data_IF_827884350943
#
_entry.id   IF_827884350943
#
_cell.length_a   1.000
_cell.length_b   1.000
_cell.length_c   1.000
_cell.angle_alpha   90.00
_cell.angle_beta   90.00
_cell.angle_gamma   90.00
#
_symmetry.space_group_name_H-M   'P 1'
#
loop_
_entity.id
_entity.type
_entity.pdbx_description
1 polymer ?
#
# COMPACT_ATOMS: atom_id res chain seq x y z
N UNK A 1 -14.49 -15.22 2.25
CA UNK A 1 -13.18 -14.41 2.36
C UNK A 1 -12.71 -14.89 1.12
N UNK A 2 -12.20 -13.51 0.40
CA UNK A 2 -11.26 -13.49 -0.41
C UNK A 2 -10.00 -13.04 -0.20
N UNK A 3 -8.92 -13.90 -0.47
CA UNK A 3 -7.40 -13.55 -0.01
C UNK A 3 -6.58 -13.51 -1.16
N UNK A 4 -5.75 -12.51 -1.45
CA UNK A 4 -4.93 -12.42 -3.07
C UNK A 4 -3.86 -13.15 -2.71
N UNK A 5 -3.18 -14.01 -1.53
CA UNK A 5 -2.19 -14.63 -1.51
C UNK A 5 -2.24 -15.85 -0.68
N UNK A 6 -1.37 -16.55 -0.62
CA UNK A 6 -1.50 -17.76 0.10
C UNK A 6 -0.86 -17.36 2.11
N UNK A 7 0.23 -16.51 1.86
CA UNK A 7 0.74 -16.04 2.57
C UNK A 7 -0.11 -15.29 3.94
N UNK A 8 -1.30 -14.42 2.89
CA UNK A 8 -2.61 -13.97 3.87
C UNK A 8 -3.34 -14.76 4.96
N UNK A 9 -3.50 -15.87 3.73
CA UNK A 9 -4.27 -16.99 4.15
C UNK A 9 -3.49 -17.80 5.57
N UNK A 10 -2.21 -18.61 5.40
CA UNK A 10 -1.69 -18.33 6.80
C UNK A 10 -1.26 -18.05 7.85
N UNK A 11 -1.50 -16.70 7.47
CA UNK A 11 -1.62 -15.89 8.95
C UNK A 11 -2.32 -15.71 9.28
N UNK A 12 -3.62 -15.09 8.75
CA UNK A 12 -4.67 -14.67 8.90
C UNK A 12 -6.09 -15.79 9.24
N UNK A 13 -6.37 -16.58 8.42
CA UNK A 13 -6.87 -17.56 8.68
C UNK A 13 -7.23 -18.14 9.96
N UNK A 14 -6.30 -18.75 10.48
CA UNK A 14 -6.33 -19.34 11.67
C UNK A 14 -6.83 -18.39 13.01
N UNK A 15 -6.57 -17.22 13.05
CA UNK A 15 -6.76 -16.16 14.17
C UNK A 15 -7.89 -15.67 13.77
N UNK A 16 -8.46 -15.61 12.42
CA UNK A 16 -10.03 -15.00 12.27
C UNK A 16 -10.90 -16.28 12.90
N UNK A 17 -10.15 -17.38 12.47
CA UNK A 17 -11.88 -18.48 12.81
C UNK A 17 -11.48 -18.54 14.44
N UNK A 18 -10.47 -18.19 15.15
CA UNK A 18 -10.26 -18.49 16.28
C UNK A 18 -10.93 -17.07 17.40
N UNK A 19 -11.12 -15.90 16.55
CA UNK A 19 -11.49 -14.71 16.83
C UNK A 19 -13.08 -15.11 16.97
N UNK A 20 -13.64 -15.47 15.63
CA UNK A 20 -15.01 -15.66 15.03
C UNK A 20 -15.16 -16.93 15.16
N UNK A 21 -15.73 -18.08 16.83
CA UNK A 21 -16.14 -18.68 16.18
C UNK A 21 -17.52 -19.71 15.61
N UNK A 22 -17.99 -18.50 16.02
CA UNK A 22 -19.68 -18.64 15.30
C UNK A 22 -20.00 -18.31 14.34
N UNK A 23 -18.92 -17.91 13.59
CA UNK A 23 -19.27 -17.44 12.04
C UNK A 23 -18.16 -18.63 11.00
N UNK A 24 -18.97 -19.22 10.50
CA UNK A 24 -18.24 -20.01 9.81
C UNK A 24 -17.72 -19.34 8.41
N UNK A 25 -16.49 -18.73 8.21
CA UNK A 25 -16.04 -18.20 7.45
C UNK A 25 -14.84 -19.22 6.51
N UNK A 26 -15.49 -19.41 5.06
CA UNK A 26 -15.45 -19.50 3.62
C UNK A 26 -13.75 -18.86 3.51
N UNK A 27 -12.68 -19.64 2.98
CA UNK A 27 -11.59 -18.89 2.74
C UNK A 27 -11.16 -19.41 1.39
N UNK A 28 -10.99 -18.61 0.62
CA UNK A 28 -10.43 -18.27 -1.39
C UNK A 28 -9.36 -17.95 -0.96
N UNK A 29 -8.62 -18.55 -1.56
CA UNK A 29 -7.26 -18.18 -1.90
C UNK A 29 -6.84 -17.94 -3.60
N UNK A 30 -6.18 -16.62 -3.87
CA UNK A 30 -6.10 -16.41 -5.56
C UNK A 30 -5.14 -15.68 -5.40
N UNK A 31 -4.92 -14.79 -6.61
CA UNK A 31 -4.34 -13.95 -7.05
C UNK A 31 -4.58 -12.01 -7.18
N UNK A 32 -3.82 -11.54 -7.13
CA UNK A 32 -3.33 -10.10 -7.44
C UNK A 32 -3.66 -9.68 -8.57
N UNK A 33 -4.74 -10.21 -9.43
CA UNK A 33 -4.76 -9.83 -10.96
C UNK A 33 -5.89 -9.04 -11.07
N UNK A 34 -6.67 -7.62 -11.44
CA UNK A 34 -7.24 -6.92 -11.51
C UNK A 34 -8.18 -7.77 -12.82
N UNK A 35 -7.98 -8.64 -13.86
CA UNK A 35 -8.70 -9.06 -14.70
C UNK A 35 -9.38 -10.72 -13.80
N UNK A 36 -9.17 -11.13 -12.93
CA UNK A 36 -9.31 -12.41 -12.01
C UNK A 36 -10.27 -11.96 -11.27
N UNK A 37 -10.04 -10.22 -10.60
CA UNK A 37 -11.45 -10.20 -10.15
C UNK A 37 -12.97 -9.64 -10.84
N UNK A 38 -12.04 -8.60 -11.98
CA UNK A 38 -13.29 -8.58 -13.16
C UNK A 38 -14.31 -9.92 -13.35
N UNK A 39 -13.30 -11.43 -13.69
CA UNK A 39 -13.51 -12.65 -13.88
C UNK A 39 -14.46 -13.29 -12.74
N UNK A 40 -14.35 -12.94 -11.67
CA UNK A 40 -14.83 -13.38 -10.47
C UNK A 40 -16.37 -12.40 -10.75
N UNK A 41 -16.15 -11.39 -11.08
CA UNK A 41 -17.57 -10.43 -11.27
C UNK A 41 -18.35 -10.57 -12.07
N UNK A 42 -17.70 -10.89 -13.09
CA UNK A 42 -18.65 -11.33 -14.60
C UNK A 42 -19.50 -12.96 -14.46
N UNK A 43 -18.61 -13.79 -13.67
CA UNK A 43 -19.25 -15.13 -12.83
C UNK A 43 -19.73 -15.13 -11.71
N UNK A 44 -20.58 -14.18 -11.43
CA UNK A 44 -21.08 -14.41 -9.97
C UNK A 44 -20.64 -14.72 -8.75
N UNK A 45 -19.29 -14.91 -8.85
CA UNK A 45 -18.50 -15.34 -8.03
C UNK A 45 -17.85 -14.52 -7.04
N UNK A 46 -18.74 -12.80 -7.13
CA UNK A 46 -17.70 -11.87 -5.80
C UNK A 46 -17.52 -12.47 -4.19
N UNK A 47 -16.94 -12.68 -3.69
CA UNK A 47 -16.94 -13.29 -2.44
C UNK A 47 -17.32 -11.75 -1.79
N UNK A 48 -18.25 -12.13 0.13
CA UNK A 48 -18.62 -11.10 0.56
C UNK A 48 -17.59 -10.09 0.90
N UNK A 49 -16.01 -10.95 0.89
CA UNK A 49 -15.34 -10.13 1.75
C UNK A 49 -14.31 -10.47 0.35
N UNK A 50 -13.71 -9.15 0.51
CA UNK A 50 -12.31 -9.31 -0.99
C UNK A 50 -11.79 -8.47 -0.31
N UNK A 51 -10.33 -8.75 -0.84
CA UNK A 51 -8.99 -8.30 -0.13
C UNK A 51 -8.33 -7.81 -1.40
N UNK A 52 -7.36 -7.01 -1.51
CA UNK A 52 -6.45 -7.05 -2.74
C UNK A 52 -5.22 -6.24 -2.23
N UNK A 53 -4.34 -5.83 -2.97
CA UNK A 53 -3.04 -5.53 -2.81
C UNK A 53 -2.54 -4.46 -3.55
N UNK A 54 -2.30 -2.70 -3.01
CA UNK A 54 -2.21 -2.06 -4.17
C UNK A 54 -2.91 -1.39 -5.12
N UNK A 55 -4.55 -1.72 -5.47
CA UNK A 55 -4.70 -1.39 -6.38
C UNK A 55 -5.27 0.12 -6.32
N UNK A 56 -4.96 0.78 -7.64
CA UNK A 56 -5.53 2.64 -7.86
C UNK A 56 -6.69 2.63 -7.66
N UNK A 57 -6.83 3.66 -7.81
CA UNK A 57 -8.44 4.15 -7.28
C UNK A 57 -8.67 3.86 -8.89
N UNK A 58 -7.91 4.23 -10.35
CA UNK A 58 -8.21 3.81 -11.50
C UNK A 58 -8.66 1.93 -12.04
N UNK A 59 -7.72 1.64 -11.10
CA UNK A 59 -7.68 -0.10 -11.33
C UNK A 59 -8.92 -1.03 -10.83
N UNK A 60 -9.17 0.07 -9.41
CA UNK A 60 -10.73 -0.47 -8.60
C UNK A 60 -12.01 -0.10 -9.29
N UNK A 61 -12.01 1.01 -10.17
CA UNK A 61 -13.22 1.76 -10.76
C UNK A 61 -14.27 0.29 -11.48
N UNK A 62 -13.44 -0.16 -12.12
CA UNK A 62 -14.39 -1.44 -12.57
C UNK A 62 -15.27 -2.49 -11.81
N UNK A 63 -15.04 -2.51 -10.04
CA UNK A 63 -15.39 -3.25 -9.38
C UNK A 63 -16.37 -2.33 -8.82
N UNK A 64 -16.39 -1.10 -8.58
CA UNK A 64 -17.36 0.09 -7.42
C UNK A 64 -18.23 -0.35 -7.84
N UNK A 65 -19.26 -0.95 -8.92
CA UNK A 65 -20.48 -0.65 -9.05
C UNK A 65 -21.02 -1.80 -7.75
N UNK A 66 -19.93 -3.24 -8.05
CA UNK A 66 -19.99 -4.27 -6.70
C UNK A 66 -19.66 -4.17 -5.65
N UNK A 67 -18.86 -2.89 -5.24
CA UNK A 67 -18.64 -2.70 -4.01
C UNK A 67 -19.80 -1.95 -3.34
N UNK A 68 -19.62 -2.29 -1.85
CA UNK A 68 -20.58 -0.82 -0.83
C UNK A 68 -19.73 0.24 -0.81
N UNK A 69 -20.10 1.10 -0.27
CA UNK A 69 -19.35 2.46 -0.09
C UNK A 69 -19.49 2.17 2.00
N UNK A 70 -18.28 2.49 2.02
CA UNK A 70 -17.86 2.19 3.20
C UNK A 70 -17.55 3.40 3.95
N UNK A 71 -17.57 4.76 3.06
CA UNK A 71 -17.09 5.99 3.82
C UNK A 71 -18.23 6.96 5.35
N UNK A 72 -19.42 6.11 5.11
CA UNK A 72 -20.00 6.34 6.52
C UNK A 72 -19.38 5.63 7.76
N UNK A 73 -19.24 4.35 7.52
CA UNK A 73 -18.83 3.42 8.47
C UNK A 73 -17.73 4.22 9.55
N UNK A 74 -17.45 3.19 10.81
CA UNK A 74 -16.76 3.40 11.80
C UNK A 74 -15.54 2.94 11.39
N UNK A 75 -15.30 1.89 10.63
CA UNK A 75 -14.02 1.68 10.40
C UNK A 75 -13.74 2.47 9.40
N UNK A 76 -14.06 3.44 8.47
CA UNK A 76 -13.43 4.27 7.43
C UNK A 76 -12.89 5.20 8.37
N UNK A 77 -13.76 5.88 9.28
CA UNK A 77 -13.60 6.71 10.16
C UNK A 77 -12.17 6.80 11.43
N UNK A 78 -11.84 5.52 11.52
CA UNK A 78 -10.80 4.96 11.85
C UNK A 78 -9.26 4.98 11.31
N UNK A 79 -9.38 5.52 10.43
CA UNK A 79 -8.45 4.98 9.00
C UNK A 79 -7.97 6.48 8.77
N UNK A 80 -6.51 6.57 9.00
CA UNK A 80 -5.75 8.25 8.73
C UNK A 80 -6.10 8.74 7.09
N UNK A 81 -6.57 9.74 7.62
CA UNK A 81 -7.55 10.76 6.28
C UNK A 81 -6.39 10.50 4.50
N UNK A 82 -5.36 11.00 5.38
CA UNK A 82 -4.11 10.43 4.16
C UNK A 82 -4.30 9.31 3.80
N UNK A 83 -4.63 8.44 4.21
CA UNK A 83 -4.80 6.85 3.46
C UNK A 83 -6.07 6.57 3.06
N UNK A 84 -7.06 6.97 3.74
CA UNK A 84 -8.41 7.20 3.55
C UNK A 84 -8.76 7.92 1.99
N UNK A 85 -7.89 9.20 2.08
CA UNK A 85 -8.03 10.11 0.88
C UNK A 85 -7.99 9.15 -0.34
N UNK A 86 -6.66 8.15 -0.66
CA UNK A 86 -6.29 8.01 -1.29
C UNK A 86 -7.21 6.94 -2.47
N UNK A 87 -8.11 6.30 -1.72
CA UNK A 87 -9.20 5.27 -1.77
C UNK A 87 -10.79 6.16 -2.05
N UNK A 88 -10.73 7.34 -2.41
CA UNK A 88 -11.94 8.25 -2.03
C UNK A 88 -12.42 8.55 -3.87
N UNK A 89 -13.52 8.10 -4.03
CA UNK A 89 -13.80 7.84 -5.27
C UNK A 89 -14.14 9.35 -5.34
N UNK A 90 -14.86 10.07 -7.17
CA UNK A 90 -14.49 11.65 -7.01
C UNK A 90 -16.13 12.01 -6.55
N UNK A 91 -17.01 11.09 -5.89
CA UNK A 91 -18.45 11.29 -5.23
C UNK A 91 -18.00 11.13 -3.85
N UNK A 92 -16.98 11.23 -3.43
CA UNK A 92 -16.54 10.96 -2.03
C UNK A 92 -17.22 9.46 -1.31
N UNK A 93 -17.58 8.24 -1.83
CA UNK A 93 -17.46 6.95 -1.61
C UNK A 93 -16.37 7.14 -1.28
N UNK A 94 -16.10 5.49 -0.39
CA UNK A 94 -15.07 4.70 -0.23
C UNK A 94 -15.48 3.03 -0.20
N UNK A 95 -14.91 2.26 -1.60
CA UNK A 95 -15.24 0.90 -1.33
C UNK A 95 -14.27 0.13 -0.88
N UNK A 96 -12.85 0.78 -0.41
CA UNK A 96 -11.22 0.00 -0.27
C UNK A 96 -10.90 0.52 0.66
N UNK A 97 -10.94 -0.34 1.81
CA UNK A 97 -9.91 0.56 3.07
C UNK A 97 -8.83 -0.08 3.47
N UNK A 98 -7.61 0.53 3.49
CA UNK A 98 -6.40 -0.03 3.70
C UNK A 98 -6.30 -0.90 5.38
N UNK A 99 -6.07 -1.84 5.79
CA UNK A 99 -5.77 -2.27 7.06
C UNK A 99 -4.46 -2.19 7.33
N UNK A 100 -2.98 -1.98 6.42
CA UNK A 100 -2.03 -1.29 7.10
C UNK A 100 -1.80 -0.98 5.52
N UNK A 101 -0.22 -0.44 6.05
CA UNK A 101 0.73 0.29 5.32
C UNK A 101 2.01 -0.11 5.22
N UNK A 102 2.86 -0.43 4.31
CA UNK A 102 4.21 -0.33 3.96
C UNK A 102 5.37 0.77 4.15
N UNK A 103 6.29 0.81 5.07
CA UNK A 103 7.40 1.86 5.00
C UNK A 103 8.68 1.12 3.95
N UNK A 104 8.61 1.87 2.46
CA UNK A 104 9.77 1.52 1.52
C UNK A 104 11.05 2.96 2.34
N UNK A 105 12.33 2.45 1.63
CA UNK A 105 13.31 2.85 1.89
C UNK A 105 14.98 1.94 1.88
N UNK A 106 15.53 2.77 2.04
CA UNK A 106 17.20 1.71 2.18
C UNK A 106 17.08 0.95 3.73
N UNK A 107 17.50 -0.10 3.52
CA UNK A 107 17.74 -0.99 4.43
C UNK A 107 19.45 -1.08 5.10
N UNK A 108 20.19 -0.48 5.91
CA UNK A 108 21.73 -0.90 6.34
C UNK A 108 21.50 -1.72 6.99
N UNK A 109 22.99 -2.72 7.23
CA UNK A 109 23.41 -3.43 7.93
C UNK A 109 24.14 -2.40 9.05
N UNK A 110 23.98 -2.10 10.29
CA UNK A 110 24.73 -1.15 11.22
C UNK A 110 25.94 -1.97 11.92
N UNK A 111 25.70 -3.49 11.91
CA UNK A 111 27.01 -3.90 12.70
C UNK A 111 28.44 -3.60 11.55
N UNK A 112 27.87 -3.30 10.05
CA UNK A 112 29.15 -2.74 9.26
C UNK A 112 29.42 -1.87 9.09
N UNK A 113 28.57 -1.17 9.07
CA UNK A 113 28.77 0.56 9.35
C UNK A 113 29.59 0.87 10.82
N UNK A 114 29.27 0.28 11.70
CA UNK A 114 30.25 0.38 13.13
C UNK A 114 31.34 -0.42 13.33
N UNK A 115 31.52 -1.79 12.47
CA UNK A 115 32.79 -2.58 11.92
C UNK A 115 33.82 -1.69 11.42
N UNK A 116 32.98 -1.21 10.54
CA UNK A 116 34.51 -0.19 9.34
C UNK A 116 34.47 1.02 9.76
N UNK A 117 33.84 1.10 10.52
CA UNK A 117 34.06 2.85 11.13
C UNK A 117 33.27 3.76 9.62
N UNK A 118 32.29 3.41 9.61
CA UNK A 118 32.11 4.41 8.37
C UNK A 118 30.53 5.16 8.99
N UNK A 119 30.25 6.05 8.44
CA UNK A 119 29.48 7.33 9.15
C UNK A 119 28.02 6.56 8.26
N UNK A 120 27.22 6.60 9.33
CA UNK A 120 26.17 6.28 8.90
C UNK A 120 25.47 7.64 7.98
N UNK A 121 24.93 7.23 6.86
CA UNK A 121 24.12 8.37 5.47
C UNK A 121 23.33 9.11 5.97
N UNK A 122 23.55 10.16 5.94
CA UNK A 122 22.08 11.32 6.59
C UNK A 122 21.64 12.42 5.40
N UNK A 123 22.46 12.25 4.07
CA UNK A 123 22.04 12.86 2.95
C UNK A 123 22.33 11.80 1.67
N UNK A 124 22.21 12.10 0.31
CA UNK A 124 22.59 11.45 -1.01
C UNK A 124 24.40 11.17 -0.61
N UNK A 125 24.75 12.43 -1.14
CA UNK A 125 25.89 12.50 -0.78
C UNK A 125 26.95 11.56 -0.25
N UNK A 126 26.99 11.86 1.38
CA UNK A 126 26.87 10.80 2.24
C UNK A 126 27.02 9.12 2.16
N UNK A 127 25.61 8.96 1.39
CA UNK A 127 25.15 7.50 1.16
C UNK A 127 25.69 7.06 -0.18
N UNK A 128 26.05 7.81 -1.36
CA UNK A 128 26.77 7.27 -2.37
C UNK A 128 28.91 7.15 -1.51
N UNK A 129 29.56 8.39 -0.99
CA UNK A 129 30.41 7.77 0.06
C UNK A 129 30.47 6.54 0.79
N UNK A 130 29.11 6.17 1.23
CA UNK A 130 29.38 5.40 2.38
C UNK A 130 29.49 3.75 1.07
N UNK A 131 28.67 3.93 0.37
CA UNK A 131 28.54 2.53 -0.77
C UNK A 131 30.73 2.46 -1.65
N UNK A 132 31.07 3.99 -1.96
CA UNK A 132 32.56 3.61 -1.84
C UNK A 132 33.32 3.18 -1.05
N UNK A 133 33.00 3.78 -0.04
CA UNK A 133 34.03 3.42 1.53
C UNK A 133 34.11 1.97 1.71
N UNK A 134 32.64 0.98 1.71
CA UNK A 134 32.46 -0.60 1.62
C UNK A 134 33.03 -1.29 0.54
N UNK A 135 33.48 -0.76 -0.68
CA UNK A 135 33.64 -1.17 -1.80
C UNK A 135 35.47 -1.36 -2.23
N UNK A 136 35.43 -0.29 -1.20
CA UNK A 136 36.87 0.03 -0.79
C UNK A 136 37.47 -1.24 -0.02
N UNK A 137 37.04 -1.81 1.16
CA UNK A 137 36.51 -2.74 1.86
C UNK A 137 36.62 -3.86 1.20
N UNK A 138 36.53 -3.99 0.25
CA UNK A 138 35.72 -5.44 -0.54
C UNK A 138 34.18 -6.10 -0.03
N UNK A 139 33.34 -5.01 0.17
CA UNK A 139 32.19 -5.20 0.55
C UNK A 139 31.63 -4.10 -0.52
N UNK A 140 30.70 -5.51 -0.84
CA UNK A 140 29.49 -4.70 -2.29
C UNK A 140 28.72 -3.59 -1.10
N UNK A 141 28.91 -2.27 -1.92
CA UNK A 141 27.87 -0.93 -1.10
C UNK A 141 26.69 -0.83 -1.36
N UNK A 142 25.99 -1.33 -2.68
CA UNK A 142 24.38 -1.44 -2.45
C UNK A 142 24.27 -2.90 -3.53
N UNK A 143 22.89 -3.34 -2.78
CA UNK A 143 22.46 -4.95 -3.53
C UNK A 143 20.75 -3.99 -3.52
N UNK A 144 20.20 -4.30 -4.59
CA UNK A 144 18.97 -4.07 -4.80
C UNK A 144 18.07 -5.08 -6.02
N UNK A 145 17.27 -5.63 -5.75
CA UNK A 145 16.53 -6.51 -6.62
C UNK A 145 15.55 -5.80 -7.44
N UNK A 146 16.50 -5.70 -8.83
CA UNK A 146 15.48 -5.08 -9.67
C UNK A 146 15.05 -6.11 -10.99
N UNK A 147 14.80 -7.31 -10.66
CA UNK A 147 14.15 -8.09 -11.02
C UNK A 147 12.88 -7.81 -11.58
N UNK A 148 12.28 -7.71 -10.50
CA UNK A 148 11.16 -6.97 -10.63
C UNK A 148 10.39 -5.54 -10.94
N UNK A 149 9.99 -5.30 -12.21
CA UNK A 149 9.85 -3.82 -12.13
C UNK A 149 9.28 -2.99 -11.14
N UNK A 150 8.67 -3.85 -10.22
CA UNK A 150 7.96 -2.40 -9.44
C UNK A 150 8.75 -2.30 -7.99
N UNK A 151 9.92 -2.93 -7.77
CA UNK A 151 11.53 -2.69 -7.24
C UNK A 151 11.68 -1.52 -7.53
N UNK A 152 11.89 -1.17 -8.66
CA UNK A 152 12.54 -0.61 -9.47
C UNK A 152 11.67 0.88 -9.59
N UNK A 153 10.53 0.65 -9.39
CA UNK A 153 9.52 1.90 -9.88
C UNK A 153 9.32 2.69 -8.51
N UNK A 154 9.37 1.65 -6.90
CA UNK A 154 9.52 1.93 -5.45
C UNK A 154 10.76 3.03 -5.23
N UNK A 155 12.06 2.05 -5.82
CA UNK A 155 13.35 3.56 -5.26
C UNK A 155 12.87 4.54 -6.48
N UNK A 156 12.43 4.59 -7.63
CA UNK A 156 12.39 5.84 -8.31
C UNK A 156 11.00 6.73 -7.34
N UNK A 157 10.06 6.19 -7.28
CA UNK A 157 9.18 7.15 -6.16
C UNK A 157 9.60 7.54 -4.73
N UNK A 158 10.31 6.81 -4.43
CA UNK A 158 11.04 6.86 -3.25
C UNK A 158 12.51 8.37 -3.15
N UNK A 159 12.69 8.13 -4.31
CA UNK A 159 13.71 9.17 -4.55
C UNK A 159 13.41 10.52 -5.22
N UNK A 160 12.12 10.70 -5.49
CA UNK A 160 11.46 11.61 -5.98
C UNK A 160 10.15 11.96 -5.45
N UNK A 161 10.32 11.45 -4.24
CA UNK A 161 9.37 11.71 -3.02
C UNK A 161 8.70 13.21 -2.51
N UNK A 162 9.57 14.22 -3.10
CA UNK A 162 9.62 15.55 -2.74
C UNK A 162 8.94 16.01 -4.08
N UNK A 163 9.08 16.03 -5.10
CA UNK A 163 8.30 16.23 -6.60
C UNK A 163 7.21 15.54 -6.46
N UNK A 164 6.97 14.43 -6.52
CA UNK A 164 5.67 13.83 -6.43
C UNK A 164 4.59 14.14 -5.23
N UNK A 165 5.21 14.73 -4.55
CA UNK A 165 4.08 15.14 -3.19
C UNK A 165 4.26 16.85 -3.19
N UNK A 166 5.03 16.90 -4.28
CA UNK A 166 4.94 18.87 -4.58
C UNK A 166 3.16 18.87 -5.13
N UNK A 167 3.02 19.93 -4.89
CA UNK A 167 1.46 20.65 -5.77
C UNK A 167 1.20 20.22 -7.33
N UNK A 168 2.48 20.37 -7.86
CA UNK A 168 2.66 19.92 -9.30
C UNK A 168 2.10 18.35 -9.13
N UNK A 169 2.85 17.72 -8.81
CA UNK A 169 3.12 16.52 -8.66
C UNK A 169 1.82 15.72 -7.88
N UNK A 170 1.20 16.12 -6.91
CA UNK A 170 0.07 15.81 -6.42
C UNK A 170 -1.82 16.07 -7.54
N UNK A 171 -1.46 17.60 -8.02
CA UNK A 171 -2.07 17.77 -9.56
C UNK A 171 -1.85 17.14 -10.86
N UNK A 172 -0.32 16.27 -11.13
CA UNK A 172 -0.37 15.38 -12.16
C UNK A 172 -0.96 14.04 -11.82
N UNK A 173 -1.10 13.81 -10.73
CA UNK A 173 -1.40 12.25 -10.31
C UNK A 173 -3.15 12.04 -10.09
N UNK A 174 -3.88 13.35 -9.78
CA UNK A 174 -5.10 13.31 -10.37
C UNK A 174 -5.76 13.98 -11.28
N UNK A 175 -4.93 14.03 -11.91
CA UNK A 175 -4.95 14.22 -13.25
C UNK A 175 -4.82 13.10 -14.29
N UNK A 176 -3.46 12.56 -13.90
CA UNK A 176 -3.48 11.51 -14.52
C UNK A 176 -4.58 9.84 -14.00
N UNK A 177 -5.21 10.21 -12.86
CA UNK A 177 -6.18 8.52 -12.39
C UNK A 177 -7.63 9.32 -13.19
N UNK A 178 -7.57 10.20 -13.28
CA UNK A 178 -9.21 11.12 -13.96
C UNK A 178 -9.62 9.70 -15.25
N UNK A 179 -10.85 9.95 -14.95
CA UNK A 179 -11.40 8.37 -16.20
C UNK A 179 -11.15 8.90 -17.40
N UNK A 180 -11.13 10.22 -17.33
CA UNK A 180 -10.96 11.09 -18.78
C UNK A 180 -9.65 11.23 -19.65
N UNK A 181 -9.16 10.17 -20.12
CA UNK A 181 -8.16 10.30 -20.18
C UNK A 181 -7.49 11.36 -21.63
N UNK A 182 -8.73 12.16 -21.95
CA UNK A 182 -8.00 13.50 -22.94
C UNK A 182 -7.46 14.66 -22.14
N UNK A 183 -7.14 14.35 -21.06
CA UNK A 183 -6.96 15.56 -20.14
C UNK A 183 -5.27 15.18 -19.40
N UNK A 184 -5.17 14.18 -19.41
CA UNK A 184 -3.74 13.49 -19.51
C UNK A 184 -2.47 14.31 -20.20
N UNK A 185 -1.68 15.49 -19.35
CA UNK A 185 -0.48 15.89 -19.84
C UNK A 185 0.84 14.24 -20.32
N UNK A 186 1.21 15.02 -20.71
CA UNK A 186 2.79 14.00 -21.56
C UNK A 186 3.53 14.07 -20.05
N UNK A 187 4.36 13.24 -19.27
CA UNK A 187 5.10 13.08 -18.81
C UNK A 187 6.53 13.96 -19.03
N UNK A 188 6.74 14.70 -19.81
CA UNK A 188 7.88 15.63 -20.03
C UNK A 188 7.66 17.05 -19.71
N UNK A 189 6.33 17.14 -19.67
CA UNK A 189 6.01 18.68 -19.37
C UNK A 189 5.63 18.63 -17.63
N UNK A 190 5.26 17.43 -16.58
CA UNK A 190 5.26 16.91 -15.22
C UNK A 190 6.92 17.26 -14.72
N UNK A 191 6.46 16.61 -13.47
CA UNK A 191 7.98 16.49 -12.25
C UNK A 191 8.53 15.15 -12.76
N UNK A 192 7.53 14.09 -13.47
CA UNK A 192 8.55 12.97 -14.22
C UNK A 192 9.86 13.40 -14.55
N UNK A 193 10.40 14.31 -15.41
CA UNK A 193 11.79 14.02 -16.31
C UNK A 193 12.81 14.43 -14.46
N UNK A 194 12.12 15.09 -13.70
CA UNK A 194 12.99 15.27 -12.44
C UNK A 194 13.47 13.78 -12.07
N UNK A 195 12.25 13.09 -11.18
CA UNK A 195 12.14 12.06 -10.80
C UNK A 195 13.06 10.79 -11.68
N UNK A 196 13.27 10.82 -13.17
CA UNK A 196 13.83 10.35 -13.89
C UNK A 196 15.77 10.36 -14.21
N UNK A 197 15.57 11.77 -14.21
CA UNK A 197 17.21 11.73 -14.41
C UNK A 197 17.60 11.86 -12.34
N UNK A 198 17.21 11.64 -11.13
CA UNK A 198 17.32 11.04 -10.09
C UNK A 198 17.63 10.11 -10.31
N UNK A 199 16.89 8.45 -10.75
CA UNK A 199 17.03 7.22 -10.54
C UNK A 199 17.84 6.84 -11.74
N UNK A 200 18.13 7.68 -12.79
CA UNK A 200 19.69 7.55 -14.06
C UNK A 200 20.61 7.74 -12.90
N UNK A 201 20.89 8.68 -12.15
CA UNK A 201 22.08 9.26 -11.50
C UNK A 201 21.69 8.20 -10.10
N UNK A 202 21.00 7.92 -9.25
CA UNK A 202 21.12 6.52 -8.47
C UNK A 202 21.61 5.36 -9.30
N UNK A 203 21.09 4.85 -10.22
CA UNK A 203 21.98 3.73 -10.89
C UNK A 203 23.32 3.96 -11.65
N UNK A 204 23.69 5.70 -11.81
CA UNK A 204 25.42 5.50 -12.04
C UNK A 204 25.98 5.42 -10.96
N UNK A 205 25.81 5.50 -9.60
CA UNK A 205 26.65 6.28 -8.30
C UNK A 205 26.46 4.74 -7.47
N UNK A 206 25.77 3.70 -8.15
CA UNK A 206 25.82 2.47 -7.51
C UNK A 206 26.40 2.02 -6.19
N UNK A 207 25.90 1.22 -5.33
CA UNK A 207 26.92 0.45 -4.25
C UNK A 207 25.90 0.35 -2.74
N UNK A 208 25.61 -0.50 -2.52
CA UNK A 208 24.74 -0.85 -1.38
C UNK A 208 24.88 -2.02 -0.31
N UNK A 209 25.29 -1.85 0.94
CA UNK A 209 24.68 -2.98 2.02
C UNK A 209 23.72 -2.76 3.16
N UNK A 210 22.90 -3.16 3.35
CA UNK A 210 21.52 -2.73 4.27
C UNK A 210 21.15 -2.30 5.48
N UNK A 211 20.56 -1.52 5.84
CA UNK A 211 19.75 -0.75 6.90
C UNK A 211 18.61 -0.01 6.18
N UNK A 212 17.87 0.00 7.22
CA UNK A 212 16.56 0.74 6.77
C UNK A 212 16.93 2.79 6.88
N UNK A 213 16.98 3.63 5.82
CA UNK A 213 17.13 4.73 5.73
C UNK A 213 16.02 5.51 5.31
N UNK A 214 15.86 7.00 5.43
CA UNK A 214 14.76 7.39 4.72
C UNK A 214 15.35 7.91 2.92
N UNK A 215 14.35 8.01 1.96
CA UNK A 215 14.74 8.48 1.13
C UNK A 215 15.71 9.76 1.20
N UNK A 216 16.53 10.16 0.52
CA UNK A 216 17.14 11.49 0.90
C UNK A 216 16.87 12.52 -0.67
N UNK A 217 16.62 13.63 -0.48
CA UNK A 217 16.51 14.83 -1.59
C UNK A 217 17.45 15.24 -1.43
N UNK A 218 16.92 16.25 -2.26
CA UNK A 218 18.49 17.31 -2.53
C UNK A 218 18.80 18.24 -1.71
N UNK A 219 17.86 18.88 -1.46
CA UNK A 219 17.39 19.95 -0.50
C UNK A 219 18.11 19.56 1.40
N UNK A 220 18.24 18.71 1.65
CA UNK A 220 18.54 17.36 3.05
C UNK A 220 17.33 17.49 3.63
N UNK A 221 16.42 17.26 2.87
CA UNK A 221 15.22 16.49 3.55
C UNK A 221 14.73 15.29 3.42
N UNK A 222 14.02 14.34 4.05
CA UNK A 222 14.19 13.04 4.53
C UNK A 222 13.00 13.03 4.38
N UNK A 223 12.78 11.74 3.59
CA UNK A 223 11.32 11.04 3.18
C UNK A 223 10.90 9.21 3.26
N UNK A 224 10.48 9.00 4.01
CA UNK A 224 9.79 7.80 4.23
C UNK A 224 8.82 7.50 3.16
N UNK A 225 8.22 6.73 2.38
CA UNK A 225 7.22 6.71 1.22
C UNK A 225 6.51 5.47 2.08
N UNK A 226 5.16 5.65 2.89
CA UNK A 226 4.16 4.08 3.13
C UNK A 226 3.14 4.62 2.17
N UNK A 227 3.12 3.45 1.61
CA UNK A 227 1.66 2.97 0.71
C UNK A 227 0.83 1.82 1.51
N UNK A 228 -0.66 2.20 0.84
CA UNK A 228 -1.47 1.14 1.64
C UNK A 228 -1.01 -0.23 1.19
N UNK A 229 -0.90 -1.37 2.18
CA UNK A 229 -0.37 -2.83 1.09
C UNK A 229 -1.63 -3.27 1.25
N UNK A 230 -2.75 -3.28 2.23
CA UNK A 230 -3.67 -4.01 2.59
C UNK A 230 -4.90 -3.54 2.27
N UNK A 231 -5.39 -3.72 1.52
CA UNK A 231 -7.24 -3.13 1.32
C UNK A 231 -8.32 -4.67 1.44
N UNK A 232 -9.46 -3.88 2.24
CA UNK A 232 -10.23 -5.08 2.27
C UNK A 232 -11.73 -4.06 1.55
N UNK A 233 -12.67 -5.13 0.86
CA UNK A 233 -14.38 -4.43 0.04
C UNK A 233 -14.87 -5.16 0.46
N UNK A 234 -16.20 -4.59 1.11
CA UNK A 234 -17.21 -5.47 0.28
C UNK A 234 -18.15 -5.46 -0.32
N UNK A 235 -18.73 -7.05 -1.19
CA UNK A 235 -19.52 -6.80 -2.21
C UNK A 235 -20.74 -6.64 -1.91
N UNK A 236 -21.28 -5.33 -2.85
CA UNK A 236 -22.64 -4.72 -2.61
C UNK A 236 -23.87 -5.93 -2.52
N UNK A 237 -23.91 -6.73 -2.96
CA UNK A 237 -25.05 -7.86 -2.52
C UNK A 237 -25.45 -8.36 -1.41
N UNK A 238 -24.69 -8.17 -0.66
CA UNK A 238 -24.65 -8.42 0.60
C UNK A 238 -25.58 -7.84 1.23
N UNK A 239 -25.95 -6.52 0.52
CA UNK A 239 -27.60 -5.72 0.76
C UNK A 239 -28.91 -6.35 0.41
N UNK A 240 -28.54 -7.33 -0.52
CA UNK A 240 -29.55 -7.65 -0.49
C UNK A 240 -29.97 -9.33 0.37
N UNK A 241 -29.48 -9.83 1.05
CA UNK A 241 -29.61 -10.98 1.92
C UNK A 241 -29.55 -10.51 3.23
N UNK A 242 -30.93 -10.03 4.23
CA UNK A 242 -30.80 -9.59 5.38
C UNK A 242 -29.70 -10.16 6.25
N UNK A 243 -29.41 -11.24 6.24
CA UNK A 243 -28.92 -12.49 6.91
C UNK A 243 -27.35 -12.63 7.13
N UNK A 244 -27.27 -12.39 5.70
CA UNK A 244 -25.58 -12.02 5.50
C UNK A 244 -25.10 -10.54 5.92
N UNK A 245 -25.96 -9.95 5.47
CA UNK A 245 -26.28 -8.22 5.80
C UNK A 245 -25.71 -7.95 7.52
N UNK A 246 -26.48 -8.81 8.03
CA UNK A 246 -26.32 -8.71 9.64
C UNK A 246 -25.34 -9.16 10.31
N UNK A 247 -24.65 -10.28 9.26
CA UNK A 247 -23.90 -11.14 9.63
C UNK A 247 -22.58 -10.12 9.47
N UNK A 248 -22.59 -9.75 8.08
CA UNK A 248 -21.46 -8.43 7.72
C UNK A 248 -21.32 -7.42 8.58
N UNK A 249 -22.16 -6.81 9.18
CA UNK A 249 -22.22 -5.67 10.36
C UNK A 249 -22.30 -6.04 11.31
N UNK A 250 -22.31 -7.40 11.97
CA UNK A 250 -21.63 -7.75 13.36
C UNK A 250 -20.21 -7.75 12.95
N UNK A 251 -19.43 -8.08 12.05
CA UNK A 251 -17.56 -8.64 11.67
C UNK A 251 -17.06 -7.08 11.39
N UNK A 252 -17.74 -6.35 12.44
CA UNK A 252 -17.19 -4.53 12.53
C UNK A 252 -17.34 -3.36 11.57
N UNK A 253 -18.66 -3.66 11.20
CA UNK A 253 -19.20 -2.22 10.37
C UNK A 253 -19.71 -1.22 11.42
N UNK A 254 -20.15 -1.69 12.38
CA UNK A 254 -20.41 -0.60 13.69
C UNK A 254 -19.36 -0.46 15.04
N UNK A 255 -17.97 -1.00 15.22
CA UNK A 255 -17.34 -0.80 15.87
C UNK A 255 -16.49 0.46 16.03
N UNK A 256 -16.59 1.14 17.24
CA UNK A 256 -14.91 2.11 17.07
C UNK A 256 -13.95 1.61 17.35
N UNK A 257 -12.75 1.81 16.59
CA UNK A 257 -11.64 1.45 16.46
C UNK A 257 -10.23 2.52 16.75
N UNK A 258 -9.76 2.64 17.73
CA UNK A 258 -8.94 3.62 17.74
C UNK A 258 -7.34 3.76 17.25
N UNK A 259 -6.80 4.50 16.80
CA UNK A 259 -5.88 4.34 15.76
C UNK A 259 -4.03 4.67 16.67
N UNK A 260 -3.58 3.79 16.17
CA UNK A 260 -3.49 2.83 15.09
C UNK A 260 -4.51 1.44 14.94
N UNK A 261 -5.08 1.08 14.07
CA UNK A 261 -5.88 -0.31 14.23
C UNK A 261 -4.88 -1.33 14.63
N UNK A 262 -4.90 -1.67 15.71
CA UNK A 262 -3.97 -3.06 16.16
C UNK A 262 -5.44 -4.07 15.78
N UNK A 263 -4.71 -5.17 15.01
CA UNK A 263 -6.00 -6.46 14.60
C UNK A 263 -6.51 -6.83 15.68
N UNK A 264 -5.92 -6.86 17.08
CA UNK A 264 -6.48 -7.23 18.40
C UNK A 264 -7.70 -6.59 18.75
N UNK A 265 -7.32 -4.97 18.73
CA UNK A 265 -8.81 -3.99 18.54
C UNK A 265 -9.68 -4.61 17.59
N UNK A 266 -9.37 -4.11 16.44
CA UNK A 266 -10.33 -4.87 15.26
C UNK A 266 -11.53 -6.18 15.41
N UNK A 267 -10.42 -6.90 16.15
CA UNK A 267 -11.31 -8.58 16.51
C UNK A 267 -12.16 -8.26 18.19
N UNK A 268 -11.39 -7.40 19.14
CA UNK A 268 -12.14 -7.09 20.16
C UNK A 268 -13.49 -6.38 19.80
N UNK A 269 -13.13 -5.56 19.03
CA UNK A 269 -14.40 -4.32 18.77
C UNK A 269 -15.51 -5.36 18.07
N UNK A 270 -15.10 -6.28 17.19
CA UNK A 270 -15.92 -7.31 16.46
C UNK A 270 -16.79 -8.30 17.34
N UNK A 271 -15.89 -8.92 18.51
CA UNK A 271 -16.30 -9.73 19.62
C UNK A 271 -17.56 -8.61 20.78
N UNK A 272 -17.21 -7.57 20.83
CA UNK A 272 -18.25 -6.60 21.62
C UNK A 272 -19.13 -6.32 20.93
N UNK A 273 -19.64 -6.55 19.92
CA UNK A 273 -20.86 -6.15 18.98
C UNK A 273 -21.92 -7.50 18.35
N UNK A 274 -21.03 -8.69 18.91
CA UNK A 274 -21.72 -10.11 18.70
C UNK A 274 -22.59 -10.88 19.65
N UNK A 275 -22.42 -9.96 20.91
CA UNK A 275 -23.28 -10.25 21.93
C UNK A 275 -23.93 -9.15 22.08
#
# INVERSE_FOLDING_TARGET
>A
MYLWTTNLYEKYAPYIQEQLPDINVEFVVGNNDLDFYRFLKENGGLPDIITCCRFSLHDASPLKDSLMDLSTTNVAGAVYDTYLSSFMNEDGSVNWLPVCADAHGFVVNKDLFEKYDIPLPTDYESFVSACEAFEEVGIRGFTADYYYDYTCMETLQGLSASELSSVDGRKWRTTYSAPDNTKREGLDSTVWPKAFERMEQFIQDQGINTTFLPFFQENGEKWIMTTPYFQVALNRDLTKDETRRKKALKCGMDGFLSKPIVIEELISTLQKKLH
#
